data_IF_466550380826
#
_entry.id   IF_466550380826
#
_cell.length_a   1.000
_cell.length_b   1.000
_cell.length_c   1.000
_cell.angle_alpha   90.00
_cell.angle_beta   90.00
_cell.angle_gamma   90.00
#
_symmetry.space_group_name_H-M   'P 1'
#
loop_
_entity.id
_entity.type
_entity.pdbx_description
1 polymer ?
#
# COMPACT_ATOMS: atom_id res chain seq x y z
N UNK A 1 5.83 -26.06 -26.55
CA UNK A 1 7.03 -27.00 -26.14
C UNK A 1 7.67 -26.95 -24.84
N UNK A 2 7.81 -27.38 -23.85
CA UNK A 2 8.01 -26.99 -22.55
C UNK A 2 10.22 -27.53 -22.90
N UNK A 3 11.12 -26.47 -22.99
CA UNK A 3 12.08 -26.58 -22.43
C UNK A 3 12.59 -26.61 -21.24
N UNK A 4 12.84 -27.40 -20.48
CA UNK A 4 13.66 -27.98 -19.34
C UNK A 4 15.33 -28.14 -19.65
N UNK A 5 15.50 -26.88 -19.00
CA UNK A 5 16.61 -26.71 -18.89
C UNK A 5 17.71 -27.18 -17.63
N UNK A 6 18.23 -28.35 -17.49
CA UNK A 6 18.81 -28.87 -16.48
C UNK A 6 20.36 -28.06 -16.11
N UNK A 7 19.98 -26.88 -15.62
CA UNK A 7 21.43 -26.86 -15.42
C UNK A 7 22.30 -27.58 -14.09
N UNK A 8 23.58 -28.20 -14.37
CA UNK A 8 24.20 -28.80 -13.66
C UNK A 8 24.85 -27.89 -12.29
N UNK A 9 24.80 -28.08 -10.74
CA UNK A 9 25.77 -27.43 -10.20
C UNK A 9 26.90 -27.38 -9.77
N UNK A 10 27.36 -26.68 -9.79
CA UNK A 10 28.81 -26.10 -9.16
C UNK A 10 28.39 -24.53 -8.06
N UNK A 11 28.58 -24.88 -6.92
CA UNK A 11 29.22 -24.08 -5.86
C UNK A 11 28.88 -22.33 -5.90
N UNK A 12 27.03 -22.14 -5.70
CA UNK A 12 27.32 -21.00 -5.46
C UNK A 12 25.57 -20.00 -5.16
N UNK A 13 25.16 -19.89 -4.04
CA UNK A 13 23.69 -19.25 -4.17
C UNK A 13 23.33 -18.10 -4.74
N UNK A 14 23.22 -18.51 -6.36
CA UNK A 14 22.50 -17.66 -6.86
C UNK A 14 20.85 -17.36 -6.80
N UNK A 15 20.68 -16.56 -5.95
CA UNK A 15 19.13 -16.28 -5.15
C UNK A 15 18.66 -15.85 -6.56
N UNK A 16 17.69 -16.95 -6.99
CA UNK A 16 16.71 -16.93 -8.52
C UNK A 16 15.52 -15.91 -7.90
N UNK A 17 15.91 -14.70 -8.03
CA UNK A 17 15.18 -13.58 -7.94
C UNK A 17 13.87 -14.13 -9.16
N UNK A 18 13.20 -14.33 -8.45
CA UNK A 18 11.84 -14.42 -9.35
C UNK A 18 11.31 -13.38 -9.79
N UNK A 19 11.74 -12.68 -11.42
CA UNK A 19 11.52 -11.41 -11.27
C UNK A 19 10.19 -11.82 -11.98
N UNK A 20 9.23 -11.98 -11.39
CA UNK A 20 8.00 -11.69 -11.64
C UNK A 20 7.03 -10.33 -12.65
N UNK A 21 7.40 -10.59 -13.78
CA UNK A 21 7.41 -9.81 -14.65
C UNK A 21 5.43 -9.24 -14.04
N UNK A 22 5.23 -7.64 -13.46
CA UNK A 22 4.36 -6.99 -13.53
C UNK A 22 4.00 -7.05 -14.37
N UNK A 23 2.73 -7.35 -15.06
CA UNK A 23 2.22 -7.19 -16.47
C UNK A 23 1.21 -5.61 -16.23
N UNK A 24 1.27 -4.86 -15.62
CA UNK A 24 0.54 -3.69 -15.48
C UNK A 24 1.72 -2.56 -14.89
N UNK A 25 2.04 -1.32 -15.38
CA UNK A 25 2.58 -0.60 -15.12
C UNK A 25 2.25 0.19 -13.68
N UNK A 26 2.85 0.62 -12.85
CA UNK A 26 2.58 0.67 -11.45
C UNK A 26 3.05 2.39 -11.68
N UNK A 27 2.12 3.48 -11.87
CA UNK A 27 2.62 4.98 -11.12
C UNK A 27 2.10 5.80 -10.01
N UNK A 28 1.33 5.00 -8.96
CA UNK A 28 0.40 5.29 -8.06
C UNK A 28 0.52 4.36 -7.16
N UNK A 29 1.11 4.39 -5.69
CA UNK A 29 0.29 4.01 -4.44
C UNK A 29 -0.67 4.89 -4.19
N UNK A 30 -1.71 4.19 -3.55
CA UNK A 30 -3.02 5.14 -2.93
C UNK A 30 -3.12 4.47 -1.61
N UNK A 31 -3.27 5.15 -0.82
CA UNK A 31 -3.67 5.00 0.92
C UNK A 31 -4.58 5.26 1.15
N UNK A 32 -5.70 4.34 1.95
CA UNK A 32 -7.12 5.08 2.26
C UNK A 32 -7.15 4.48 4.04
N UNK A 33 -8.81 4.49 3.92
CA UNK A 33 -8.52 4.13 5.27
C UNK A 33 -10.08 3.73 5.25
N UNK A 34 -10.39 2.35 6.12
CA UNK A 34 -11.84 1.85 5.77
C UNK A 34 -12.75 2.45 6.34
N UNK A 35 -13.00 3.66 7.02
CA UNK A 35 -13.84 4.36 7.62
C UNK A 35 -14.49 3.78 8.92
N UNK A 36 -13.33 3.27 9.60
CA UNK A 36 -13.43 2.63 11.19
C UNK A 36 -14.12 3.23 11.91
N UNK A 37 -15.01 3.35 12.80
CA UNK A 37 -14.34 4.48 13.96
C UNK A 37 -13.95 3.53 15.07
N UNK A 38 -13.62 4.23 15.89
CA UNK A 38 -12.83 4.39 16.97
C UNK A 38 -13.55 3.79 17.86
N UNK A 39 -13.21 2.50 18.29
CA UNK A 39 -13.84 1.44 19.73
C UNK A 39 -14.21 0.23 18.74
N UNK A 40 -14.59 0.44 17.01
CA UNK A 40 -14.93 -0.71 16.40
C UNK A 40 -13.80 -1.02 15.33
N UNK A 41 -14.26 -2.52 15.39
CA UNK A 41 -13.25 -3.69 14.48
C UNK A 41 -13.61 -3.81 13.24
N UNK A 42 -13.00 -3.78 12.17
CA UNK A 42 -13.26 -4.33 10.82
C UNK A 42 -11.75 -5.08 10.13
N UNK A 43 -11.98 -6.77 10.15
CA UNK A 43 -10.81 -7.34 10.24
C UNK A 43 -10.74 -7.08 8.41
N UNK A 44 -9.59 -7.77 7.59
CA UNK A 44 -9.35 -7.76 6.53
C UNK A 44 -10.61 -8.91 5.52
N UNK A 45 -11.21 -9.55 6.28
CA UNK A 45 -11.76 -10.68 6.05
C UNK A 45 -13.29 -10.10 6.15
N UNK A 46 -13.53 -9.35 7.11
CA UNK A 46 -14.97 -8.50 7.01
C UNK A 46 -15.18 -7.33 5.97
N UNK A 47 -13.94 -6.77 6.06
CA UNK A 47 -13.77 -5.86 4.74
C UNK A 47 -14.02 -6.83 3.19
N UNK A 48 -13.13 -7.66 2.99
CA UNK A 48 -13.64 -9.03 2.26
C UNK A 48 -14.97 -9.03 1.71
N UNK A 49 -15.80 -9.65 2.82
CA UNK A 49 -16.85 -10.07 2.82
C UNK A 49 -18.09 -8.97 2.80
N UNK A 50 -17.78 -7.61 3.21
CA UNK A 50 -18.87 -6.32 2.94
C UNK A 50 -18.61 -5.98 0.99
N UNK A 51 -17.20 -5.80 0.59
CA UNK A 51 -16.85 -5.42 -0.73
C UNK A 51 -17.35 -6.83 -1.76
N UNK A 52 -17.79 -8.01 -1.46
CA UNK A 52 -18.30 -8.87 -2.21
C UNK A 52 -19.92 -9.22 -2.58
N UNK A 53 -20.64 -8.96 -0.90
CA UNK A 53 -21.63 -9.32 -0.63
C UNK A 53 -22.43 -7.65 -1.18
N UNK A 54 -22.00 -6.55 -0.92
CA UNK A 54 -22.67 -5.05 -0.44
C UNK A 54 -22.33 -3.91 -1.98
N UNK A 55 -21.00 -4.75 -2.62
CA UNK A 55 -20.39 -4.01 -3.61
C UNK A 55 -20.02 -4.96 -4.90
N UNK A 56 -20.52 -5.81 -4.81
CA UNK A 56 -20.51 -6.79 -6.01
C UNK A 56 -19.12 -6.56 -6.56
N UNK A 57 -18.02 -6.77 -5.79
CA UNK A 57 -16.71 -6.98 -6.14
C UNK A 57 -16.62 -8.71 -6.16
N UNK A 58 -15.35 -8.68 -7.05
CA UNK A 58 -14.87 -10.85 -6.59
C UNK A 58 -14.31 -10.69 -5.65
N UNK A 59 -13.95 -9.98 -5.07
CA UNK A 59 -12.60 -9.80 -4.07
C UNK A 59 -12.72 -8.43 -3.78
N UNK A 60 -11.66 -8.59 -1.98
CA UNK A 60 -11.63 -7.12 -1.46
C UNK A 60 -11.14 -6.20 -2.48
N UNK A 61 -11.40 -4.64 -2.79
CA UNK A 61 -11.00 -3.71 -3.32
C UNK A 61 -9.98 -3.53 -3.37
N UNK A 62 -8.86 -3.84 -2.00
CA UNK A 62 -7.28 -3.39 -2.01
C UNK A 62 -6.44 -4.31 -2.28
N UNK A 63 -4.92 -3.97 -2.15
CA UNK A 63 -3.91 -5.25 -2.76
C UNK A 63 -3.11 -5.36 -1.44
N UNK A 64 -3.62 -4.50 -0.27
CA UNK A 64 -2.98 -4.36 1.36
C UNK A 64 -4.36 -3.70 1.97
N UNK A 65 -4.07 -4.77 2.94
CA UNK A 65 -5.14 -4.28 4.62
C UNK A 65 -4.35 -4.07 5.92
N UNK A 66 -4.21 -2.52 6.59
CA UNK A 66 -3.30 -2.93 7.80
C UNK A 66 -4.36 -2.96 8.57
N UNK A 67 -4.42 -4.02 9.63
CA UNK A 67 -5.28 -3.95 11.21
C UNK A 67 -5.04 -3.26 11.73
N UNK A 68 -5.79 -2.62 13.18
CA UNK A 68 -4.78 -2.01 13.77
C UNK A 68 -3.79 -2.10 14.68
N UNK A 69 -3.69 -3.74 15.25
CA UNK A 69 -2.71 -4.20 15.57
C UNK A 69 -1.40 -4.57 14.48
N UNK A 70 -1.08 -3.62 13.46
CA UNK A 70 -0.35 -3.78 12.46
C UNK A 70 -0.13 -4.44 11.74
N UNK A 71 -0.83 -5.77 11.74
CA UNK A 71 -0.83 -6.88 11.06
C UNK A 71 -1.19 -6.58 9.31
N UNK A 72 -0.34 -6.63 8.49
CA UNK A 72 -0.15 -6.57 6.87
C UNK A 72 -0.92 -7.99 6.25
N UNK A 73 -2.22 -7.20 5.93
CA UNK A 73 -3.02 -8.76 5.31
C UNK A 73 -3.35 -8.35 3.52
N UNK A 74 -2.34 -9.37 3.09
CA UNK A 74 -2.47 -9.38 1.21
C UNK A 74 -3.98 -9.83 0.89
N UNK A 75 -4.60 -8.49 0.14
CA UNK A 75 -5.60 -8.79 -0.40
C UNK A 75 -5.37 -9.17 -2.13
N UNK A 76 -5.97 -8.25 -3.25
CA UNK A 76 -5.68 -8.62 -4.73
C UNK A 76 -4.42 -8.94 -5.01
N UNK A 77 -3.88 -9.76 -5.31
CA UNK A 77 -2.63 -9.87 -6.11
C UNK A 77 -2.14 -8.45 -6.75
N UNK A 78 -0.99 -8.56 -6.96
CA UNK A 78 -0.36 -6.89 -7.14
C UNK A 78 -0.60 -6.79 -9.11
N UNK A 79 -0.74 -8.17 -9.87
CA UNK A 79 -0.49 -8.30 -11.07
C UNK A 79 -2.27 -8.27 -11.31
N UNK A 80 -3.48 -8.13 -10.54
CA UNK A 80 -4.80 -8.11 -10.56
C UNK A 80 -4.85 -6.91 -10.55
N UNK A 81 -5.48 -6.33 -11.21
CA UNK A 81 -6.61 -4.62 -10.87
C UNK A 81 -7.09 -4.53 -9.79
N UNK A 82 -7.09 -3.44 -9.03
CA UNK A 82 -8.15 -3.23 -7.88
C UNK A 82 -9.00 -2.67 -7.83
N UNK A 83 -9.94 -2.38 -6.42
CA UNK A 83 -11.13 -1.90 -6.88
C UNK A 83 -11.58 -0.64 -5.72
N UNK A 84 -10.13 0.05 -5.68
CA UNK A 84 -10.03 1.16 -4.87
C UNK A 84 -10.14 2.49 -5.16
N UNK A 85 -9.82 2.97 -6.00
CA UNK A 85 -10.17 4.19 -6.50
C UNK A 85 -10.52 4.58 -8.43
N UNK A 86 -11.95 4.59 -8.44
CA UNK A 86 -12.73 4.74 -9.68
C UNK A 86 -11.40 5.57 -10.83
N UNK A 87 -10.98 5.40 -12.12
CA UNK A 87 -10.11 5.57 -13.05
C UNK A 87 -8.37 5.66 -12.97
N UNK A 88 -8.66 5.20 -11.59
CA UNK A 88 -6.76 5.26 -10.91
C UNK A 88 -6.76 3.62 -10.97
N UNK A 89 -7.37 2.78 -10.81
CA UNK A 89 -7.11 0.99 -10.67
C UNK A 89 -6.43 0.59 -11.26
N UNK A 90 -6.17 0.36 -12.77
CA UNK A 90 -5.26 -0.10 -13.41
C UNK A 90 -3.62 0.31 -13.60
N UNK A 91 -3.76 1.16 -12.70
CA UNK A 91 -2.24 1.80 -12.78
C UNK A 91 -1.91 2.47 -11.36
N UNK A 92 -2.40 1.76 -10.55
CA UNK A 92 -1.76 1.89 -8.51
C UNK A 92 -1.94 0.37 -8.03
N UNK A 93 -1.48 0.92 -7.03
CA UNK A 93 -1.55 -0.10 -5.73
C UNK A 93 -2.60 0.53 -4.54
N UNK A 94 -3.30 -0.05 -4.19
CA UNK A 94 -4.34 0.62 -2.83
C UNK A 94 -4.11 -0.12 -1.74
N UNK A 95 -3.64 0.17 -0.73
CA UNK A 95 -2.94 0.11 0.67
C UNK A 95 -4.07 0.79 1.56
N UNK A 96 -5.25 -0.22 2.48
CA UNK A 96 -6.46 0.47 3.41
C UNK A 96 -5.72 -0.09 4.51
N UNK A 97 -5.84 1.18 5.63
CA UNK A 97 -5.22 0.86 6.90
C UNK A 97 -7.26 0.97 7.63
N UNK A 98 -7.16 0.11 8.39
CA UNK A 98 -8.32 0.21 9.66
C UNK A 98 -8.32 1.38 10.52
N UNK A 99 -9.27 1.95 10.44
CA UNK A 99 -10.18 3.05 11.36
C UNK A 99 -10.20 4.38 10.23
N UNK A 100 -9.87 5.71 10.33
CA UNK A 100 -10.34 6.95 9.90
C UNK A 100 -11.07 7.51 10.29
N UNK A 101 -12.17 7.06 11.26
CA UNK A 101 -12.79 8.13 12.08
C UNK A 101 -13.11 8.02 13.42
N UNK A 102 -13.76 9.23 14.10
CA UNK A 102 -13.27 9.09 16.01
C UNK A 102 -15.14 8.24 15.72
N UNK A 103 -15.27 8.00 17.45
CA UNK A 103 -16.27 7.96 18.03
C UNK A 103 -17.69 8.86 17.28
N UNK A 104 -17.81 10.07 17.06
CA UNK A 104 -18.84 9.98 16.56
C UNK A 104 -18.92 10.22 14.90
N UNK A 105 -17.94 9.40 14.63
CA UNK A 105 -18.32 8.85 13.24
C UNK A 105 -17.76 10.36 12.00
N UNK A 106 -16.71 11.32 12.92
CA UNK A 106 -16.38 12.77 12.32
C UNK A 106 -14.53 11.83 12.22
N UNK A 107 -14.43 12.35 10.69
CA UNK A 107 -12.91 11.97 10.04
C UNK A 107 -11.95 12.33 10.54
N UNK A 108 -10.98 11.39 11.37
CA UNK A 108 -9.74 11.44 12.33
C UNK A 108 -8.91 10.58 12.03
N UNK A 109 -7.39 10.96 12.23
CA UNK A 109 -6.41 9.63 12.03
C UNK A 109 -5.99 9.08 13.46
N UNK A 110 -7.00 7.97 13.22
CA UNK A 110 -7.18 7.07 14.31
C UNK A 110 -6.31 5.68 13.66
N UNK A 111 -4.74 6.12 13.32
CA UNK A 111 -3.71 5.03 13.13
C UNK A 111 -3.06 4.69 14.33
N UNK A 112 -2.94 3.64 14.61
CA UNK A 112 -1.79 3.21 15.92
C UNK A 112 -0.74 3.44 15.55
N UNK A 113 0.16 3.44 16.61
CA UNK A 113 1.73 3.32 15.89
C UNK A 113 2.51 2.33 15.28
N UNK A 114 1.90 0.92 15.71
CA UNK A 114 2.05 -0.10 15.00
C UNK A 114 1.43 -0.62 13.51
N UNK A 115 0.26 0.08 13.34
CA UNK A 115 0.04 0.65 12.26
C UNK A 115 0.72 1.69 11.21
N UNK A 116 1.19 2.79 12.24
CA UNK A 116 1.96 3.67 11.12
C UNK A 116 3.48 3.13 10.91
N UNK A 117 3.69 2.38 11.71
CA UNK A 117 4.84 1.58 11.57
C UNK A 117 5.16 0.31 10.12
N UNK A 118 3.54 -0.62 10.25
CA UNK A 118 3.85 -0.80 9.36
C UNK A 118 3.65 -0.55 8.30
N UNK A 119 2.73 0.58 7.76
CA UNK A 119 2.47 0.90 6.57
C UNK A 119 3.65 1.95 6.01
N UNK A 120 4.61 2.19 6.68
CA UNK A 120 5.92 3.00 6.37
C UNK A 120 6.93 1.76 5.80
N UNK A 121 6.99 0.69 6.70
CA UNK A 121 7.52 -0.21 6.05
C UNK A 121 6.88 -0.90 5.22
N UNK A 122 5.91 -1.23 4.76
CA UNK A 122 5.44 -1.43 2.99
C UNK A 122 5.74 -0.50 2.29
N UNK A 123 5.30 0.90 2.89
CA UNK A 123 5.75 1.88 1.28
C UNK A 123 7.14 1.82 1.17
N UNK A 124 7.86 1.59 2.16
CA UNK A 124 9.28 1.16 1.76
C UNK A 124 9.67 0.16 1.09
N UNK A 125 9.43 -0.96 0.98
CA UNK A 125 9.33 -2.08 -0.18
C UNK A 125 8.32 -1.98 -1.25
N UNK A 126 7.28 -1.19 -1.17
CA UNK A 126 7.01 -1.16 -2.58
C UNK A 126 7.40 0.37 -3.21
N UNK A 127 7.96 1.12 -2.62
CA UNK A 127 8.77 2.46 -3.09
C UNK A 127 10.37 1.61 -3.96
N UNK A 128 10.72 0.69 -3.53
CA UNK A 128 11.91 -0.21 -3.96
C UNK A 128 11.54 -1.05 -4.86
N UNK A 129 10.24 -1.42 -5.31
CA UNK A 129 9.62 -2.46 -6.09
C UNK A 129 8.99 -1.29 -7.36
N UNK A 130 8.69 -0.51 -6.94
CA UNK A 130 8.14 0.72 -8.00
C UNK A 130 8.75 2.12 -7.89
N UNK A 131 9.88 2.38 -8.21
CA UNK A 131 10.66 3.62 -8.23
C UNK A 131 10.35 4.74 -8.48
N UNK A 132 9.43 4.81 -9.59
CA UNK A 132 8.61 6.08 -9.74
C UNK A 132 7.63 6.18 -9.29
N UNK A 133 6.52 5.16 -9.07
CA UNK A 133 5.44 5.33 -8.00
C UNK A 133 5.49 6.31 -7.60
N UNK A 134 3.74 7.70 -7.32
CA UNK A 134 3.94 8.20 -6.40
C UNK A 134 3.07 8.15 -5.30
N UNK A 135 3.40 8.63 -4.14
CA UNK A 135 2.55 8.02 -2.86
C UNK A 135 1.87 8.84 -2.59
N UNK A 136 0.30 9.03 -2.70
CA UNK A 136 -0.86 9.87 -2.11
C UNK A 136 -1.82 9.05 -1.44
N UNK A 137 -2.52 10.16 -1.16
CA UNK A 137 -4.20 9.59 -0.43
C UNK A 137 -5.13 10.01 -1.16
N UNK A 138 -6.07 8.89 -1.22
CA UNK A 138 -7.46 8.70 -1.93
C UNK A 138 -7.97 10.08 -1.82
N UNK A 139 -8.10 10.82 -0.85
CA UNK A 139 -8.29 12.46 -0.95
C UNK A 139 -8.01 12.90 -2.10
N UNK A 140 -6.65 13.34 -2.01
CA UNK A 140 -6.07 13.70 -3.15
C UNK A 140 -5.89 13.50 -4.52
N UNK A 141 -6.41 12.30 -5.05
CA UNK A 141 -6.94 11.91 -6.47
C UNK A 141 -8.62 12.75 -6.40
N UNK A 142 -9.59 12.92 -5.30
CA UNK A 142 -10.62 13.14 -6.08
C UNK A 142 -11.01 13.84 -4.47
N UNK A 143 -11.01 15.41 -4.28
CA UNK A 143 -11.30 16.23 -3.32
C UNK A 143 -12.76 16.50 -3.11
N UNK A 144 -13.65 16.25 -4.18
CA UNK A 144 -14.54 16.69 -4.28
C UNK A 144 -15.65 15.87 -3.70
N UNK A 145 -15.33 14.53 -3.31
CA UNK A 145 -16.40 13.22 -2.97
C UNK A 145 -16.65 13.17 -1.44
N UNK A 146 -15.74 13.49 -0.61
CA UNK A 146 -15.48 13.29 0.37
C UNK A 146 -15.51 14.40 2.06
N UNK A 147 -16.49 14.90 2.16
CA UNK A 147 -16.29 15.36 3.47
C UNK A 147 -16.31 15.00 4.61
N UNK A 148 -15.69 13.63 4.16
CA UNK A 148 -15.54 12.59 4.97
C UNK A 148 -13.63 12.56 5.02
N UNK A 149 -13.33 13.08 3.94
CA UNK A 149 -11.94 13.47 3.41
C UNK A 149 -11.61 14.61 4.14
N UNK A 150 -12.07 15.58 5.04
CA UNK A 150 -11.43 16.71 5.12
C UNK A 150 -10.38 16.34 6.75
N UNK A 151 -10.76 15.18 7.04
CA UNK A 151 -9.33 14.97 8.32
C UNK A 151 -8.67 14.00 7.84
N UNK A 152 -8.57 13.91 6.56
CA UNK A 152 -7.56 13.06 5.89
C UNK A 152 -6.70 14.24 5.35
N UNK A 153 -6.93 15.83 5.58
CA UNK A 153 -5.95 16.44 6.18
C UNK A 153 -4.78 17.24 6.50
N UNK A 154 -5.30 16.41 7.95
CA UNK A 154 -3.98 16.20 9.32
C UNK A 154 -3.41 14.90 8.57
N UNK A 155 -3.43 14.03 7.95
CA UNK A 155 -3.02 12.79 7.34
C UNK A 155 -1.98 13.61 5.99
N UNK A 156 -2.33 14.36 5.54
CA UNK A 156 -1.56 14.86 4.44
C UNK A 156 -0.18 16.06 4.71
N UNK A 157 -0.01 16.06 6.15
CA UNK A 157 1.19 16.30 6.53
C UNK A 157 1.84 14.96 7.08
N UNK A 158 1.14 13.97 7.51
CA UNK A 158 1.51 12.38 7.52
C UNK A 158 1.96 11.78 6.44
N UNK A 159 1.46 12.42 5.52
CA UNK A 159 1.92 11.62 4.07
C UNK A 159 3.04 12.50 3.78
N UNK A 160 3.01 13.44 3.58
CA UNK A 160 4.06 14.23 3.45
C UNK A 160 5.40 13.85 4.22
N UNK A 161 5.30 13.49 5.47
CA UNK A 161 6.64 13.23 6.36
C UNK A 161 6.99 11.55 5.74
N UNK A 162 6.07 11.22 5.45
CA UNK A 162 6.39 9.62 5.17
C UNK A 162 6.58 9.76 3.94
N UNK A 163 6.73 10.54 2.66
CA UNK A 163 6.99 10.86 1.83
C UNK A 163 8.37 11.51 1.88
N UNK A 164 8.48 11.92 2.41
CA UNK A 164 10.07 12.32 2.98
C UNK A 164 10.44 11.66 3.72
N UNK A 165 10.45 10.65 4.89
CA UNK A 165 11.37 9.68 4.75
C UNK A 165 11.47 8.47 4.55
N UNK A 166 10.48 8.30 3.71
CA UNK A 166 10.70 7.68 2.71
C UNK A 166 11.54 7.49 1.15
N UNK A 167 11.38 9.13 0.99
CA UNK A 167 12.53 9.61 0.55
C UNK A 167 14.09 10.05 0.43
N UNK A 168 14.33 9.85 1.78
CA UNK A 168 15.77 10.48 2.29
C UNK A 168 16.16 9.38 2.70
N UNK A 169 15.70 8.13 2.94
CA UNK A 169 16.59 6.57 3.15
C UNK A 169 16.75 6.56 1.77
N UNK A 170 16.23 7.00 0.93
CA UNK A 170 16.45 6.84 -1.07
C UNK A 170 17.72 7.26 -1.13
N UNK A 171 18.01 8.46 -0.54
CA UNK A 171 19.10 9.72 -1.20
C UNK A 171 20.48 8.66 -0.03
N UNK A 172 20.17 8.15 1.60
CA UNK A 172 21.15 7.72 1.89
C UNK A 172 21.18 6.90 1.69
N UNK A 173 21.15 5.70 0.94
CA UNK A 173 21.87 4.86 -0.08
C UNK A 173 22.27 4.76 -0.85
N UNK A 174 21.97 5.83 -1.44
CA UNK A 174 22.70 6.52 -2.89
C UNK A 174 24.78 7.14 -2.36
N UNK A 175 24.32 7.44 -1.62
CA UNK A 175 25.86 8.11 -0.65
C UNK A 175 26.83 7.42 0.12
N UNK A 176 25.60 5.97 0.57
CA UNK A 176 26.81 4.73 0.80
C UNK A 176 26.98 3.93 -0.30
N UNK A 177 26.71 3.96 -1.31
CA UNK A 177 27.46 3.36 -2.41
C UNK A 177 28.81 4.29 -3.05
N UNK A 178 28.71 5.31 -2.85
CA UNK A 178 29.92 5.78 -3.46
C UNK A 178 31.06 6.47 -2.62
N UNK A 179 31.05 5.68 -1.36
CA UNK A 179 32.14 5.83 -0.51
C UNK A 179 32.66 4.67 -0.30
N UNK A 180 32.26 3.89 -0.71
CA UNK A 180 33.27 2.55 -1.21
C UNK A 180 33.77 2.30 -2.48
N UNK A 181 33.85 3.02 -3.61
CA UNK A 181 35.25 3.25 -4.50
C UNK A 181 35.83 4.76 -4.52
N UNK A 182 36.66 4.53 -3.29
CA UNK A 182 37.58 5.95 -3.49
C UNK A 182 38.66 5.18 -2.05
#
# INVERSE_FOLDING_TARGET
KIIITVATAIGGVLGVQSCMKLMRTITLIIIHCSATPEGKSLSAEACRLDHILHRGFHDIGYHFYITRDGEIHRGRPLEKVGAHCRNHNSHSIGICYEGGLDADCCPKDTRTLEQRGSLLALLRELRRQFPKALIVGHHDLNPMKDARALAAQRSILIYKQLREAVNTVSRSCFIYKNINYL
#
